data_IF_535022708117
#
_entry.id   IF_535022708117
#
_cell.length_a   1.000
_cell.length_b   1.000
_cell.length_c   1.000
_cell.angle_alpha   90.00
_cell.angle_beta   90.00
_cell.angle_gamma   90.00
#
_symmetry.space_group_name_H-M   'P 1'
#
loop_
_entity.id
_entity.type
_entity.pdbx_description
1 polymer ?
#
# COMPACT_ATOMS: atom_id res chain seq x y z
N UNK A 1 16.04 -28.48 12.39
CA UNK A 1 14.96 -28.36 12.79
C UNK A 1 14.57 -26.77 12.31
N UNK A 2 12.84 -26.29 10.94
CA UNK A 2 12.78 -25.31 10.87
C UNK A 2 12.38 -23.84 11.45
N UNK A 3 13.32 -22.75 11.65
CA UNK A 3 12.26 -21.70 12.12
C UNK A 3 11.58 -21.05 11.50
N UNK A 4 10.17 -20.82 12.40
CA UNK A 4 8.83 -20.17 12.31
C UNK A 4 9.25 -19.09 10.93
N UNK A 5 8.68 -19.07 10.26
CA UNK A 5 8.67 -17.45 9.47
C UNK A 5 7.57 -16.77 10.12
N UNK A 6 8.25 -15.41 10.12
CA UNK A 6 7.70 -14.20 11.19
C UNK A 6 6.47 -13.54 10.33
N UNK A 7 5.87 -13.01 9.92
CA UNK A 7 5.55 -12.08 9.51
C UNK A 7 4.95 -10.49 10.44
N UNK A 8 5.70 -9.28 9.20
CA UNK A 8 5.46 -8.01 10.22
C UNK A 8 4.62 -7.45 8.84
N UNK A 9 3.30 -7.48 9.67
CA UNK A 9 2.10 -7.14 7.79
C UNK A 9 2.15 -5.73 7.95
N UNK A 10 2.65 -4.71 8.79
CA UNK A 10 2.59 -3.12 8.97
C UNK A 10 3.42 -2.63 9.08
N UNK A 11 4.75 -1.99 8.12
CA UNK A 11 5.62 -1.69 8.39
C UNK A 11 6.05 -0.29 7.54
N UNK A 12 6.49 0.92 8.43
CA UNK A 12 7.04 2.53 7.15
C UNK A 12 8.29 1.95 7.47
N UNK A 13 9.29 1.10 8.08
CA UNK A 13 10.61 1.24 7.90
C UNK A 13 10.63 -0.17 8.05
N UNK A 14 11.67 -1.19 7.17
CA UNK A 14 11.68 -2.16 7.43
C UNK A 14 13.00 -2.63 8.39
N UNK A 15 13.17 -3.67 9.04
CA UNK A 15 13.55 -3.87 9.76
C UNK A 15 15.01 -4.69 8.63
N UNK A 16 16.45 -4.71 8.88
CA UNK A 16 17.77 -5.67 8.58
C UNK A 16 16.75 -7.09 8.12
N UNK A 17 17.29 -7.42 6.87
CA UNK A 17 16.29 -8.62 6.51
C UNK A 17 17.16 -9.92 7.37
N UNK A 18 16.34 -10.55 7.39
CA UNK A 18 16.37 -11.64 8.47
C UNK A 18 15.92 -13.00 7.56
N UNK A 19 16.68 -14.37 7.75
CA UNK A 19 15.77 -15.24 6.81
C UNK A 19 14.13 -15.65 7.07
N UNK A 20 14.00 -15.70 8.77
CA UNK A 20 12.53 -16.02 8.83
C UNK A 20 11.70 -15.10 9.02
N UNK A 21 12.02 -13.72 8.22
CA UNK A 21 11.42 -12.28 8.89
C UNK A 21 10.89 -12.54 7.11
N UNK A 22 9.16 -12.01 7.34
CA UNK A 22 9.04 -11.33 5.83
C UNK A 22 8.23 -10.13 6.47
N UNK A 23 7.75 -8.72 5.52
CA UNK A 23 8.13 -7.85 6.16
C UNK A 23 6.70 -7.15 5.09
N UNK A 24 5.79 -6.34 5.22
CA UNK A 24 4.87 -5.82 4.47
C UNK A 24 5.35 -4.06 4.55
N UNK A 25 5.90 -3.63 4.10
CA UNK A 25 5.90 -1.91 3.55
C UNK A 25 4.54 -1.17 3.08
N UNK A 26 4.24 -0.31 3.68
CA UNK A 26 3.08 0.48 3.70
C UNK A 26 3.95 1.63 2.60
N UNK A 27 3.36 2.25 1.22
CA UNK A 27 3.91 2.80 0.60
C UNK A 27 2.74 3.73 -0.33
N UNK A 28 2.43 5.41 -0.18
CA UNK A 28 1.87 6.05 -1.22
C UNK A 28 2.26 5.29 -2.82
N UNK A 29 1.50 5.53 -3.30
CA UNK A 29 1.99 5.44 -5.05
C UNK A 29 3.04 5.55 -5.51
N UNK A 30 3.38 6.86 -5.07
CA UNK A 30 4.05 7.54 -5.57
C UNK A 30 5.78 7.21 -5.31
N UNK A 31 6.16 7.01 -3.56
CA UNK A 31 6.96 6.09 -2.77
C UNK A 31 7.08 5.09 -3.71
N UNK A 32 6.07 4.21 -4.10
CA UNK A 32 6.27 2.78 -4.62
C UNK A 32 6.81 2.86 -5.94
N UNK A 33 6.40 3.71 -7.09
CA UNK A 33 6.95 3.92 -8.43
C UNK A 33 8.48 4.54 -8.45
N UNK A 34 8.87 5.34 -6.87
CA UNK A 34 10.10 5.62 -7.28
C UNK A 34 10.98 4.76 -6.37
N UNK A 35 10.68 3.90 -5.78
CA UNK A 35 11.90 2.83 -5.32
C UNK A 35 11.57 1.12 -5.37
N UNK A 36 12.87 0.56 -4.78
CA UNK A 36 12.34 -0.81 -5.42
C UNK A 36 12.29 -1.42 -3.75
N UNK A 37 11.65 -2.68 -3.36
CA UNK A 37 12.38 -3.47 -2.33
C UNK A 37 13.38 -3.55 -2.01
N UNK A 38 13.63 -3.42 -0.23
CA UNK A 38 15.04 -3.46 0.15
C UNK A 38 15.37 -4.78 -0.11
N UNK A 39 14.59 -5.90 -0.15
CA UNK A 39 14.84 -7.27 0.02
C UNK A 39 14.22 -8.03 -0.49
N UNK A 40 14.44 -9.39 -0.84
CA UNK A 40 12.92 -10.50 -1.71
C UNK A 40 12.17 -10.32 -0.31
N UNK A 41 12.35 -10.40 0.69
CA UNK A 41 11.16 -10.75 1.93
C UNK A 41 10.67 -9.78 2.66
N UNK A 42 10.81 -7.72 1.49
CA UNK A 42 10.35 -7.27 2.03
C UNK A 42 9.41 -6.85 0.61
N UNK A 43 8.08 -7.12 0.93
CA UNK A 43 6.51 -6.78 0.67
C UNK A 43 6.15 -5.58 0.39
N UNK A 44 4.82 -5.12 -0.02
CA UNK A 44 4.54 -4.03 -0.31
C UNK A 44 3.03 -4.06 -0.53
N UNK A 45 2.40 -3.07 0.62
CA UNK A 45 1.14 -2.75 0.42
C UNK A 45 1.39 -1.29 -0.36
N UNK A 46 0.45 -1.00 -1.02
CA UNK A 46 0.52 0.63 -1.79
C UNK A 46 -1.69 0.72 -1.99
N UNK A 47 -1.40 2.04 -1.75
CA UNK A 47 -2.95 2.46 -1.66
C UNK A 47 -2.94 3.94 -1.44
N UNK A 48 -4.08 5.11 -1.51
CA UNK A 48 -4.27 5.88 -1.38
C UNK A 48 -5.14 6.47 -0.21
N UNK A 49 -4.57 6.47 0.82
CA UNK A 49 -4.53 6.99 2.20
C UNK A 49 -5.59 8.19 2.03
N UNK A 50 -6.63 7.82 3.23
CA UNK A 50 -7.34 9.53 3.05
C UNK A 50 -7.12 10.59 3.77
N UNK A 51 -6.18 10.27 4.53
CA UNK A 51 -5.12 12.28 4.77
C UNK A 51 -4.29 12.59 3.80
N UNK A 52 -4.50 11.77 2.89
CA UNK A 52 -3.24 12.44 1.73
C UNK A 52 -4.59 12.70 0.58
N UNK A 53 -5.03 14.06 0.59
CA UNK A 53 -6.04 14.35 -0.47
C UNK A 53 -5.21 14.48 -1.24
N UNK A 54 -4.40 15.00 -2.10
CA UNK A 54 -3.63 14.95 -3.22
C UNK A 54 -3.38 13.89 -4.17
N UNK A 55 -3.61 12.37 -2.95
CA UNK A 55 -3.10 11.72 -4.17
C UNK A 55 -4.69 11.00 -4.04
N UNK A 56 -5.83 11.53 -3.64
CA UNK A 56 -7.20 11.09 -4.40
C UNK A 56 -7.99 11.51 -5.29
N UNK A 57 -6.93 11.43 -6.30
CA UNK A 57 -7.41 11.85 -8.08
C UNK A 57 -7.09 10.82 -9.06
N UNK A 58 -8.09 10.99 -10.14
CA UNK A 58 -7.59 10.15 -11.22
C UNK A 58 -6.06 9.86 -11.63
N UNK A 59 -5.52 10.84 -11.48
CA UNK A 59 -3.92 10.75 -11.73
C UNK A 59 -3.80 9.61 -10.19
N UNK A 60 -3.83 10.04 -9.10
CA UNK A 60 -3.10 9.00 -8.47
C UNK A 60 -3.92 7.71 -8.38
N UNK A 61 -5.40 7.47 -8.85
CA UNK A 61 -5.49 6.08 -9.06
C UNK A 61 -4.72 5.37 -9.97
N UNK A 62 -4.33 6.25 -11.34
CA UNK A 62 -3.60 5.43 -12.33
C UNK A 62 -1.56 5.22 -12.18
N UNK A 63 -1.80 5.95 -10.62
CA UNK A 63 -0.23 5.56 -10.34
C UNK A 63 -0.30 4.12 -9.13
N UNK A 64 -1.16 3.76 -8.57
CA UNK A 64 -1.86 2.86 -7.79
C UNK A 64 -1.74 1.63 -8.39
N UNK A 65 -2.85 2.07 -10.10
CA UNK A 65 -2.79 0.88 -10.75
C UNK A 65 -1.62 0.38 -11.19
N UNK A 66 -0.94 1.32 -11.62
CA UNK A 66 0.53 0.88 -11.84
C UNK A 66 1.36 -0.37 -10.92
N UNK A 67 1.66 0.84 -9.85
CA UNK A 67 2.64 -0.18 -8.98
C UNK A 67 1.97 -1.13 -8.22
N UNK A 68 0.45 -1.50 -8.51
CA UNK A 68 -0.11 -2.60 -8.09
C UNK A 68 0.28 -4.04 -9.31
N UNK A 69 1.13 -3.70 -10.46
CA UNK A 69 1.64 -4.71 -11.32
C UNK A 69 2.75 -5.35 -10.87
N UNK A 70 3.66 -4.31 -9.23
CA UNK A 70 4.73 -4.76 -9.19
C UNK A 70 4.87 -6.47 -8.29
N UNK A 71 5.42 -7.28 -8.91
CA UNK A 71 5.73 -8.43 -7.90
C UNK A 71 5.40 -8.87 -6.43
N UNK A 72 6.06 -8.02 -6.03
CA UNK A 72 5.95 -7.65 -4.20
C UNK A 72 5.01 -6.97 -3.61
N UNK A 73 4.18 -6.33 -4.64
CA UNK A 73 2.94 -5.38 -3.92
C UNK A 73 1.96 -6.65 -3.58
N UNK A 74 1.70 -7.08 -3.16
CA UNK A 74 1.20 -8.28 -2.21
C UNK A 74 -1.00 -7.30 -2.03
N UNK A 75 -0.94 -6.32 -1.39
CA UNK A 75 -1.90 -5.98 -0.99
C UNK A 75 -2.28 -4.57 -1.58
N UNK A 76 -3.28 -4.36 -1.24
CA UNK A 76 -3.51 -2.77 -1.12
C UNK A 76 -3.95 -1.86 0.11
N UNK A 77 -3.94 -0.92 0.54
CA UNK A 77 -3.53 -0.18 1.75
C UNK A 77 -2.29 0.63 1.67
N UNK A 78 -2.28 1.48 2.98
CA UNK A 78 -3.71 1.54 3.07
C UNK A 78 -4.56 2.73 2.39
N UNK A 79 -5.84 2.23 3.09
CA UNK A 79 -6.85 2.85 2.02
C UNK A 79 -8.18 2.87 3.43
N UNK A 80 -9.17 3.80 3.40
CA UNK A 80 -10.28 3.42 4.62
C UNK A 80 -11.12 5.46 4.26
N UNK A 81 -11.59 5.94 5.13
CA UNK A 81 -12.18 6.45 5.50
C UNK A 81 -11.92 7.14 7.33
N UNK A 82 -11.87 8.36 7.00
CA UNK A 82 -11.76 9.03 8.25
C UNK A 82 -12.18 10.31 8.51
N UNK A 83 -13.44 10.46 9.15
CA UNK A 83 -14.36 11.59 9.31
C UNK A 83 -13.40 13.17 9.68
N UNK A 84 -12.46 12.71 10.59
CA UNK A 84 -11.75 13.46 10.96
C UNK A 84 -10.58 14.56 10.55
N UNK A 85 -10.85 13.83 9.40
CA UNK A 85 -9.07 14.41 8.14
C UNK A 85 -10.06 15.50 7.77
N UNK A 86 -9.16 16.38 7.30
CA UNK A 86 -9.55 17.25 6.18
C UNK A 86 -9.95 16.86 4.79
N UNK A 87 -9.79 16.03 4.54
CA UNK A 87 -10.32 15.56 3.24
C UNK A 87 -12.25 15.48 3.27
N UNK A 88 -12.34 15.89 1.92
CA UNK A 88 -13.99 16.18 2.24
C UNK A 88 -14.11 14.16 1.96
N UNK A 89 -15.46 13.82 2.74
CA UNK A 89 -15.76 12.28 3.37
C UNK A 89 -16.49 11.95 1.83
N UNK A 90 -17.14 12.58 0.71
CA UNK A 90 -17.75 12.28 -0.38
C UNK A 90 -16.70 11.96 -1.39
N UNK A 91 -15.34 12.59 -1.02
CA UNK A 91 -14.08 12.20 -1.79
C UNK A 91 -13.63 11.21 -1.49
N UNK A 92 -13.17 10.85 0.20
CA UNK A 92 -12.81 9.67 0.38
C UNK A 92 -13.58 8.49 -0.17
N UNK A 93 -14.56 8.39 0.33
CA UNK A 93 -15.58 7.39 -0.32
C UNK A 93 -15.64 6.66 -1.85
N UNK A 94 -15.76 7.96 -2.57
CA UNK A 94 -15.50 7.95 -4.05
C UNK A 94 -14.37 7.09 -4.35
N UNK A 95 -13.08 7.21 -3.66
CA UNK A 95 -11.38 7.09 -3.75
C UNK A 95 -11.73 5.85 -3.25
N UNK A 96 -12.26 5.35 -2.34
CA UNK A 96 -12.51 3.86 -1.61
C UNK A 96 -13.11 2.95 -2.31
N UNK A 97 -14.00 3.64 -2.82
CA UNK A 97 -14.67 2.46 -3.50
C UNK A 97 -14.03 1.94 -5.08
N UNK A 98 -13.24 3.24 -5.43
CA UNK A 98 -12.54 2.67 -6.73
C UNK A 98 -11.21 1.94 -6.41
N UNK A 99 -10.56 1.98 -5.14
CA UNK A 99 -9.46 1.01 -4.40
C UNK A 99 -10.48 -0.15 -4.58
N UNK A 100 -11.44 -0.42 -3.69
CA UNK A 100 -11.66 -2.04 -3.94
C UNK A 100 -12.68 -2.47 -5.40
N UNK A 101 -12.83 -1.64 -6.53
CA UNK A 101 -12.46 -2.14 -7.25
C UNK A 101 -11.05 -2.71 -7.94
N UNK A 102 -10.37 -1.98 -7.92
CA UNK A 102 -8.72 -2.46 -8.49
C UNK A 102 -8.63 -4.11 -7.51
N UNK A 103 -9.04 -4.15 -6.12
CA UNK A 103 -8.36 -4.71 -5.35
C UNK A 103 -9.30 -5.86 -5.49
N UNK A 104 -10.36 -6.26 -6.17
CA UNK A 104 -11.27 -7.39 -6.71
C UNK A 104 -10.57 -7.69 -7.88
N UNK A 105 -10.05 -6.93 -8.57
CA UNK A 105 -9.50 -7.01 -10.10
C UNK A 105 -7.99 -7.99 -10.21
N UNK A 106 -7.23 -8.32 -9.20
CA UNK A 106 -6.15 -8.39 -8.78
C UNK A 106 -6.61 -10.05 -7.85
#
# INVERSE_FOLDING_TARGET
MMEAILWDAHTHHPAEAKPNLRQIESLRPEEALATAPTSPHVYRSVGLHPWHQEDLTEEGLGSLEIALREPQVIALGEAGLDKVCDTPLAQQIHFFCEQVSLAEER
#
